data_IF_514907794673
#
_entry.id   IF_514907794673
#
_cell.length_a   1.000
_cell.length_b   1.000
_cell.length_c   1.000
_cell.angle_alpha   90.00
_cell.angle_beta   90.00
_cell.angle_gamma   90.00
#
_symmetry.space_group_name_H-M   'P 1'
#
loop_
_entity.id
_entity.type
_entity.pdbx_description
1 polymer ?
#
# COMPACT_ATOMS: atom_id res chain seq x y z
N UNK A 1 -3.77 21.12 -46.10
CA UNK A 1 -3.41 20.14 -44.14
C UNK A 1 -5.48 19.50 -44.54
N UNK A 2 -4.56 18.16 -43.83
CA UNK A 2 -5.23 17.33 -43.41
C UNK A 2 -6.14 17.77 -42.36
N UNK A 3 -7.31 17.70 -42.63
CA UNK A 3 -8.35 17.86 -41.38
C UNK A 3 -8.42 16.63 -41.27
N UNK A 4 -9.12 15.84 -40.06
CA UNK A 4 -9.66 14.82 -39.53
C UNK A 4 -11.08 14.92 -39.84
N UNK A 5 -11.43 13.36 -40.72
CA UNK A 5 -12.45 13.25 -41.09
C UNK A 5 -13.52 12.92 -39.65
N UNK A 6 -14.73 13.58 -39.98
CA UNK A 6 -15.39 13.97 -38.05
C UNK A 6 -15.82 12.36 -37.87
N UNK A 7 -16.08 10.99 -38.46
CA UNK A 7 -15.89 10.00 -38.01
C UNK A 7 -14.61 9.75 -36.81
N UNK A 8 -13.55 9.35 -37.68
CA UNK A 8 -12.17 9.59 -36.68
C UNK A 8 -12.33 10.46 -35.03
N UNK A 9 -12.44 11.92 -35.81
CA UNK A 9 -13.09 12.35 -34.47
C UNK A 9 -13.84 12.16 -33.16
N UNK A 10 -14.91 11.03 -33.95
CA UNK A 10 -15.95 10.62 -33.04
C UNK A 10 -15.42 9.51 -32.55
N UNK A 11 -14.43 8.85 -33.10
CA UNK A 11 -13.64 7.60 -32.49
C UNK A 11 -12.82 7.92 -31.66
N UNK A 12 -12.47 8.81 -31.74
CA UNK A 12 -11.08 9.65 -31.10
C UNK A 12 -12.11 9.85 -29.91
N UNK A 13 -12.80 10.35 -29.47
CA UNK A 13 -13.36 11.50 -28.14
C UNK A 13 -14.05 10.19 -27.66
N UNK A 14 -14.59 9.02 -28.05
CA UNK A 14 -15.28 8.27 -27.62
C UNK A 14 -14.18 7.42 -26.77
N UNK A 15 -12.69 6.87 -27.57
CA UNK A 15 -11.48 6.90 -27.02
C UNK A 15 -11.08 7.01 -25.70
N UNK A 16 -10.98 8.87 -25.65
CA UNK A 16 -10.66 9.69 -24.87
C UNK A 16 -11.49 9.30 -23.71
N UNK A 17 -12.95 9.48 -23.54
CA UNK A 17 -13.65 9.71 -22.61
C UNK A 17 -14.12 8.22 -22.20
N UNK A 18 -13.26 6.91 -22.68
CA UNK A 18 -13.18 6.13 -21.91
C UNK A 18 -11.56 5.57 -21.58
N UNK A 19 -11.19 5.79 -21.72
CA UNK A 19 -9.24 5.98 -21.28
C UNK A 19 -10.03 5.77 -19.67
N UNK A 20 -8.65 5.56 -18.98
CA UNK A 20 -8.32 5.72 -17.74
C UNK A 20 -7.42 6.72 -17.62
N UNK A 21 -7.30 8.01 -16.53
CA UNK A 21 -6.84 8.61 -15.95
C UNK A 21 -5.11 8.84 -16.25
N UNK A 22 -4.29 7.69 -15.74
CA UNK A 22 -2.98 7.30 -15.80
C UNK A 22 -2.76 7.58 -17.76
N UNK A 23 -3.76 6.89 -18.56
CA UNK A 23 -3.43 6.89 -19.89
C UNK A 23 -3.68 8.42 -20.40
N UNK A 24 -4.61 9.17 -19.66
CA UNK A 24 -4.85 10.69 -20.22
C UNK A 24 -4.14 11.46 -19.82
N UNK A 25 -3.25 11.05 -18.73
CA UNK A 25 -2.01 11.88 -18.35
C UNK A 25 -0.69 11.51 -19.24
N UNK A 26 -0.63 10.28 -19.68
CA UNK A 26 0.31 9.86 -20.87
C UNK A 26 0.13 10.89 -22.21
N UNK A 27 -1.12 10.23 -22.56
CA UNK A 27 -1.32 11.22 -23.92
C UNK A 27 -1.22 12.61 -24.02
N UNK A 28 -1.51 13.30 -22.73
CA UNK A 28 -1.22 15.01 -22.42
C UNK A 28 0.37 15.51 -22.34
N UNK A 29 1.22 14.23 -21.92
CA UNK A 29 2.73 14.61 -21.72
C UNK A 29 3.04 14.64 -23.16
N UNK A 30 2.57 13.38 -23.83
CA UNK A 30 2.94 13.05 -25.12
C UNK A 30 2.44 13.96 -26.28
N UNK A 31 1.77 14.79 -26.16
CA UNK A 31 0.71 15.98 -26.95
C UNK A 31 1.18 17.06 -26.65
N UNK A 32 2.15 17.10 -25.55
CA UNK A 32 2.61 18.86 -25.05
C UNK A 32 3.63 18.92 -25.84
N UNK A 33 4.37 18.46 -26.78
CA UNK A 33 5.71 18.56 -27.46
C UNK A 33 5.70 19.24 -28.64
N UNK A 34 6.28 19.37 -29.53
CA UNK A 34 6.26 20.64 -30.60
C UNK A 34 5.10 19.76 -31.79
N UNK A 35 6.01 18.80 -31.70
CA UNK A 35 4.96 17.75 -33.38
C UNK A 35 3.26 17.83 -32.17
N UNK A 36 3.11 18.05 -31.24
CA UNK A 36 1.85 17.52 -30.93
C UNK A 36 0.78 19.10 -30.83
N UNK A 37 1.24 19.71 -31.56
CA UNK A 37 0.51 21.85 -31.97
C UNK A 37 0.70 21.66 -33.36
N UNK A 38 0.41 20.61 -34.29
CA UNK A 38 0.30 20.69 -35.15
C UNK A 38 -0.71 19.87 -36.00
N UNK A 39 -1.08 20.24 -37.18
CA UNK A 39 -2.57 19.39 -37.79
C UNK A 39 -3.38 19.07 -37.09
N UNK A 40 -3.60 17.79 -37.13
CA UNK A 40 -4.25 16.64 -36.64
C UNK A 40 -4.67 16.43 -35.18
N UNK A 41 -3.02 16.21 -34.98
CA UNK A 41 -2.93 16.06 -33.47
C UNK A 41 -3.05 17.64 -33.18
N UNK A 42 -2.96 18.96 -33.32
CA UNK A 42 -3.43 19.78 -32.12
C UNK A 42 -5.20 19.45 -32.17
N UNK A 43 -5.80 18.88 -33.13
CA UNK A 43 -7.17 18.76 -32.49
C UNK A 43 -7.46 17.95 -31.59
N UNK A 44 -6.53 16.95 -31.74
CA UNK A 44 -6.79 15.52 -30.19
C UNK A 44 -6.10 15.90 -29.51
N UNK A 45 -5.15 17.06 -29.38
CA UNK A 45 -4.53 17.24 -28.30
C UNK A 45 -5.71 18.33 -27.20
N UNK A 46 -6.39 19.19 -28.14
CA UNK A 46 -7.60 20.17 -27.65
C UNK A 46 -8.45 18.77 -26.74
N UNK A 47 -8.73 17.80 -27.60
CA UNK A 47 -9.80 17.03 -27.06
C UNK A 47 -9.38 16.79 -26.01
N UNK A 48 -7.79 16.22 -25.92
CA UNK A 48 -7.40 15.25 -24.49
C UNK A 48 -7.44 16.41 -23.25
N UNK A 49 -6.95 17.39 -23.93
CA UNK A 49 -6.94 18.90 -22.70
C UNK A 49 -8.56 19.37 -22.27
N UNK A 50 -9.24 19.29 -23.06
CA UNK A 50 -10.64 19.57 -22.58
C UNK A 50 -11.09 18.72 -21.70
N UNK A 51 -10.87 17.08 -21.89
CA UNK A 51 -11.04 16.12 -21.37
C UNK A 51 -10.19 15.95 -19.56
N UNK A 52 -9.32 16.03 -19.83
CA UNK A 52 -8.18 16.88 -18.43
C UNK A 52 -8.69 17.85 -17.59
N UNK A 53 -9.42 19.12 -18.28
CA UNK A 53 -9.57 19.93 -17.31
C UNK A 53 -11.13 19.32 -17.04
N UNK A 54 -12.41 18.55 -17.91
CA UNK A 54 -13.76 18.17 -17.30
C UNK A 54 -13.21 17.37 -15.91
N UNK A 55 -12.21 16.03 -15.97
CA UNK A 55 -11.73 15.61 -15.32
C UNK A 55 -11.38 16.28 -13.69
N UNK A 56 -10.62 16.95 -14.09
CA UNK A 56 -9.73 17.85 -13.05
C UNK A 56 -11.08 18.68 -12.27
N UNK A 57 -11.89 19.48 -13.15
CA UNK A 57 -13.38 20.11 -12.52
C UNK A 57 -14.04 18.51 -11.91
N UNK A 58 -14.41 17.88 -12.05
CA UNK A 58 -14.92 16.92 -11.76
C UNK A 58 -14.76 16.23 -10.13
N UNK A 59 -12.67 15.49 -10.51
CA UNK A 59 -12.49 15.43 -9.43
C UNK A 59 -12.53 16.50 -8.18
N UNK A 60 -12.13 17.59 -8.34
CA UNK A 60 -12.72 19.12 -7.64
C UNK A 60 -13.67 18.65 -7.00
N UNK A 61 -14.93 18.52 -7.76
CA UNK A 61 -15.92 18.77 -7.33
C UNK A 61 -16.33 17.62 -5.98
N UNK A 62 -16.23 16.61 -6.60
CA UNK A 62 -16.29 15.12 -6.19
C UNK A 62 -15.25 14.43 -5.07
N UNK A 63 -14.15 15.48 -4.69
CA UNK A 63 -13.38 15.43 -4.13
C UNK A 63 -13.34 14.68 -2.88
N UNK A 64 -14.25 14.96 -2.01
CA UNK A 64 -14.93 14.80 -0.89
C UNK A 64 -15.27 12.48 -0.85
N UNK A 65 -15.79 12.41 -2.09
CA UNK A 65 -16.15 10.78 -1.93
C UNK A 65 -15.17 10.01 -3.00
N UNK A 66 -14.53 10.85 -3.79
CA UNK A 66 -13.11 10.64 -5.02
C UNK A 66 -12.72 9.05 -4.08
N UNK A 67 -12.16 9.21 -3.10
CA UNK A 67 -11.48 7.74 -2.60
C UNK A 67 -12.30 6.78 -2.25
N UNK A 68 -13.47 7.15 -1.57
CA UNK A 68 -14.40 5.62 -1.91
C UNK A 68 -14.95 5.25 -3.51
N UNK A 69 -14.17 5.71 -4.65
CA UNK A 69 -14.84 4.88 -5.96
C UNK A 69 -13.40 4.25 -5.65
N UNK A 70 -12.44 3.53 -4.96
CA UNK A 70 -11.27 3.17 -5.67
C UNK A 70 -11.49 1.68 -4.84
N UNK A 71 -10.30 1.06 -4.86
CA UNK A 71 -10.66 -0.66 -4.51
C UNK A 71 -9.92 -0.14 -2.82
N UNK A 72 -11.27 -0.91 -1.98
CA UNK A 72 -11.00 -0.95 -0.94
C UNK A 72 -11.34 -2.23 -0.24
N UNK A 73 -10.64 -2.68 1.08
CA UNK A 73 -11.47 -3.93 1.41
C UNK A 73 -12.51 -3.95 1.85
N UNK A 74 -13.09 -5.24 2.29
CA UNK A 74 -14.21 -5.76 2.02
C UNK A 74 -15.28 -5.45 2.55
N UNK A 75 -15.21 -4.42 3.70
CA UNK A 75 -16.04 -3.89 4.88
C UNK A 75 -15.58 -2.49 5.08
N UNK A 76 -15.31 -1.98 4.41
CA UNK A 76 -15.26 -0.27 3.91
C UNK A 76 -16.35 0.40 2.91
N UNK A 77 -16.57 1.47 3.50
CA UNK A 77 -17.36 1.96 2.28
C UNK A 77 -16.65 1.90 1.77
N UNK A 78 -17.36 2.02 0.30
CA UNK A 78 -16.52 1.63 -0.86
C UNK A 78 -17.47 1.84 -2.35
N UNK A 79 -17.11 2.44 -3.37
CA UNK A 79 -18.11 2.51 -4.57
C UNK A 79 -17.58 1.74 -5.62
N UNK A 80 -17.93 1.64 -6.78
CA UNK A 80 -17.29 1.11 -8.16
C UNK A 80 -16.82 2.89 -8.76
N UNK A 81 -15.35 2.74 -9.47
CA UNK A 81 -15.05 3.85 -9.69
C UNK A 81 -15.84 4.46 -10.93
N UNK A 82 -17.13 3.83 -11.52
CA UNK A 82 -17.80 4.55 -12.53
C UNK A 82 -18.66 5.51 -11.97
N UNK A 83 -19.06 5.41 -10.27
CA UNK A 83 -19.90 6.04 -9.81
C UNK A 83 -19.49 7.84 -10.20
N UNK A 84 -18.44 7.97 -10.25
CA UNK A 84 -17.32 9.35 -10.23
C UNK A 84 -18.63 9.95 -11.36
N UNK A 85 -17.92 8.97 -12.38
CA UNK A 85 -18.55 9.53 -13.73
C UNK A 85 -19.85 9.64 -13.86
N UNK A 86 -20.66 9.05 -13.41
CA UNK A 86 -21.94 9.13 -13.29
C UNK A 86 -22.97 10.15 -12.92
N UNK A 87 -22.55 10.51 -11.77
CA UNK A 87 -22.54 11.63 -10.98
C UNK A 87 -22.41 12.68 -11.36
N UNK A 88 -21.61 12.76 -12.67
CA UNK A 88 -20.86 13.96 -13.08
C UNK A 88 -21.68 14.14 -14.18
N UNK A 89 -22.09 13.02 -15.25
CA UNK A 89 -23.24 13.17 -16.19
C UNK A 89 -24.43 13.63 -15.64
N UNK A 90 -25.36 13.13 -14.29
CA UNK A 90 -26.04 13.30 -13.68
C UNK A 90 -25.78 15.13 -13.44
N UNK A 91 -25.47 15.44 -13.13
CA UNK A 91 -25.06 17.16 -12.51
C UNK A 91 -25.00 17.81 -13.57
N UNK A 92 -24.22 17.50 -15.15
CA UNK A 92 -24.49 17.84 -16.34
C UNK A 92 -26.21 18.35 -16.46
N UNK A 93 -26.40 17.22 -16.52
CA UNK A 93 -27.86 16.89 -16.79
C UNK A 93 -28.97 17.95 -16.01
N UNK A 94 -28.72 18.10 -14.18
CA UNK A 94 -29.49 18.19 -13.64
C UNK A 94 -29.33 19.86 -13.52
N UNK A 95 -28.12 20.29 -13.55
CA UNK A 95 -27.33 21.37 -13.12
C UNK A 95 -26.22 22.17 -13.66
N UNK A 96 -27.10 22.34 -15.08
CA UNK A 96 -25.69 22.53 -16.42
C UNK A 96 -24.84 23.83 -16.12
N UNK A 97 -26.24 25.04 -15.34
CA UNK A 97 -25.14 26.34 -15.02
C UNK A 97 -24.52 26.28 -13.50
N UNK A 98 -24.26 25.82 -12.64
CA UNK A 98 -23.42 25.53 -12.13
C UNK A 98 -22.80 24.40 -11.89
N UNK A 99 -22.65 23.29 -13.30
CA UNK A 99 -21.10 23.09 -13.45
C UNK A 99 -20.37 24.06 -14.47
N UNK A 100 -20.59 24.65 -15.23
CA UNK A 100 -20.61 25.63 -16.10
C UNK A 100 -19.66 26.34 -14.39
N UNK A 101 -20.20 26.97 -13.87
CA UNK A 101 -19.95 28.22 -12.88
C UNK A 101 -18.34 26.93 -12.14
N UNK A 102 -18.60 26.01 -11.63
CA UNK A 102 -17.94 25.22 -11.07
C UNK A 102 -16.98 25.35 -11.85
N UNK A 103 -16.52 24.93 -13.41
CA UNK A 103 -15.24 24.62 -13.93
C UNK A 103 -14.62 26.43 -14.74
N UNK A 104 -15.80 27.25 -14.52
CA UNK A 104 -15.02 28.88 -14.29
C UNK A 104 -14.20 29.10 -13.13
N UNK A 105 -14.97 28.53 -12.00
CA UNK A 105 -13.79 28.89 -10.65
C UNK A 105 -12.97 27.87 -10.18
N UNK A 106 -12.44 26.61 -11.31
CA UNK A 106 -11.75 24.93 -10.86
C UNK A 106 -10.39 25.86 -11.20
N UNK A 107 -10.01 26.65 -10.73
CA UNK A 107 -8.67 27.26 -11.13
C UNK A 107 -7.45 26.48 -9.64
N UNK A 108 -6.51 26.15 -9.80
CA UNK A 108 -5.51 25.46 -8.54
C UNK A 108 -5.05 26.18 -7.90
N UNK A 109 -4.63 27.16 -8.61
CA UNK A 109 -4.09 28.67 -8.10
C UNK A 109 -5.52 29.29 -6.66
N UNK A 110 -6.27 29.17 -7.11
CA UNK A 110 -7.86 29.88 -6.21
C UNK A 110 -8.03 29.03 -5.57
N UNK A 111 -7.85 27.31 -5.85
CA UNK A 111 -8.50 26.27 -5.06
C UNK A 111 -7.55 26.61 -3.64
N UNK A 112 -6.16 27.15 -3.72
CA UNK A 112 -5.69 27.30 -2.60
C UNK A 112 -6.01 28.30 -1.25
N UNK A 113 -7.03 29.22 -1.51
CA UNK A 113 -7.69 29.89 -0.83
C UNK A 113 -9.01 29.48 -0.13
N UNK A 114 -9.43 28.20 -0.66
CA UNK A 114 -10.54 27.64 -0.45
C UNK A 114 -11.73 27.05 -1.75
N UNK A 115 -12.13 25.94 -1.30
CA UNK A 115 -13.07 25.38 -2.50
C UNK A 115 -13.79 26.08 -3.05
N UNK A 116 -14.60 26.65 -3.76
CA UNK A 116 -15.86 27.52 -4.00
C UNK A 116 -16.77 26.82 -3.65
N UNK A 117 -17.69 27.81 -3.07
CA UNK A 117 -19.40 27.36 -2.97
C UNK A 117 -19.98 26.19 -3.78
N UNK A 118 -20.18 26.76 -4.74
CA UNK A 118 -20.77 25.81 -6.09
C UNK A 118 -20.18 24.25 -5.65
N UNK A 119 -18.92 24.25 -5.69
CA UNK A 119 -18.91 22.53 -5.43
C UNK A 119 -19.13 22.12 -4.14
N UNK A 120 -19.68 22.80 -3.47
CA UNK A 120 -20.67 22.29 -2.03
C UNK A 120 -22.40 22.40 -2.51
N UNK A 121 -22.93 23.31 -3.44
CA UNK A 121 -23.82 23.49 -3.93
C UNK A 121 -24.53 21.82 -4.57
N UNK A 122 -23.39 21.70 -5.86
CA UNK A 122 -23.28 20.60 -6.65
C UNK A 122 -23.89 19.47 -5.72
N UNK A 123 -22.90 18.86 -5.03
CA UNK A 123 -22.93 17.62 -4.01
C UNK A 123 -24.05 17.79 -3.62
N UNK A 124 -24.45 18.79 -3.10
CA UNK A 124 -26.07 19.19 -2.67
C UNK A 124 -27.06 18.32 -3.60
N UNK A 125 -27.35 18.86 -4.63
CA UNK A 125 -27.95 18.52 -6.11
C UNK A 125 -28.06 17.48 -6.45
N UNK A 126 -26.79 16.81 -6.17
CA UNK A 126 -26.41 15.51 -6.48
C UNK A 126 -27.35 14.54 -5.48
N UNK A 127 -27.13 14.57 -3.80
CA UNK A 127 -27.11 14.09 -2.92
C UNK A 127 -28.95 13.84 -2.60
N UNK A 128 -29.87 15.22 -3.60
CA UNK A 128 -31.39 15.68 -3.64
C UNK A 128 -31.57 14.55 -5.04
N UNK A 129 -30.96 14.36 -6.78
CA UNK A 129 -31.01 13.84 -7.48
C UNK A 129 -30.86 12.20 -7.04
N UNK A 130 -30.21 11.90 -6.16
CA UNK A 130 -29.98 10.27 -5.97
C UNK A 130 -30.58 9.68 -5.38
N UNK A 131 -31.16 10.67 -4.31
CA UNK A 131 -32.46 10.56 -3.00
C UNK A 131 -33.96 10.51 -3.79
N UNK A 132 -34.11 11.15 -4.66
CA UNK A 132 -35.45 11.65 -5.61
C UNK A 132 -35.36 9.97 -6.75
N UNK A 133 -33.91 9.43 -6.85
CA UNK A 133 -34.40 8.64 -7.91
C UNK A 133 -34.39 9.35 -9.69
N UNK A 134 -34.01 10.34 -9.53
CA UNK A 134 -34.51 11.02 -10.91
C UNK A 134 -33.68 10.94 -11.91
N UNK A 135 -34.14 10.79 -13.45
CA UNK A 135 -33.77 10.43 -14.71
C UNK A 135 -32.41 10.76 -14.77
N UNK A 136 -31.82 11.77 -14.16
CA UNK A 136 -30.40 11.78 -14.73
C UNK A 136 -29.27 11.07 -13.74
N UNK A 137 -29.62 10.68 -12.87
CA UNK A 137 -28.77 9.33 -11.88
C UNK A 137 -29.27 8.26 -11.48
N UNK A 138 -30.47 8.11 -12.42
CA UNK A 138 -30.90 6.65 -12.13
C UNK A 138 -30.13 5.21 -12.92
N UNK A 139 -28.89 5.71 -12.97
CA UNK A 139 -27.93 4.73 -13.68
C UNK A 139 -27.03 3.96 -13.07
N UNK A 140 -27.08 4.95 -11.38
CA UNK A 140 -26.26 4.32 -9.90
C UNK A 140 -27.08 3.45 -9.85
N UNK A 141 -28.61 3.09 -9.70
CA UNK A 141 -29.19 1.99 -8.96
C UNK A 141 -28.61 1.26 -9.09
N UNK A 142 -27.95 0.73 -10.62
CA UNK A 142 -27.45 -0.81 -10.81
C UNK A 142 -26.37 -0.97 -10.46
N UNK A 143 -25.34 -0.14 -10.00
CA UNK A 143 -24.07 -0.42 -9.42
C UNK A 143 -23.49 -0.10 -8.17
N UNK A 144 -24.45 0.92 -7.31
CA UNK A 144 -24.23 0.86 -5.48
C UNK A 144 -25.57 1.22 -4.95
N UNK A 145 -25.55 1.12 -3.40
CA UNK A 145 -26.30 1.19 -2.80
C UNK A 145 -26.53 3.10 -2.90
N UNK A 146 -28.01 3.75 -3.12
CA UNK A 146 -27.90 5.28 -3.44
C UNK A 146 -28.41 5.86 -2.09
N UNK A 147 -28.49 4.61 -1.21
CA UNK A 147 -29.26 5.62 0.31
C UNK A 147 -27.90 5.99 1.32
N UNK A 148 -26.73 4.97 0.44
CA UNK A 148 -25.13 5.22 1.05
C UNK A 148 -24.28 6.43 0.33
N UNK A 149 -24.55 6.64 -0.67
CA UNK A 149 -24.21 7.53 -1.46
C UNK A 149 -24.78 8.94 -1.40
N UNK A 150 -25.98 9.03 -1.56
CA UNK A 150 -26.29 10.06 -1.06
C UNK A 150 -26.03 10.84 0.15
N UNK A 151 -25.86 9.54 1.23
CA UNK A 151 -25.45 9.91 2.78
C UNK A 151 -23.66 10.78 2.47
N UNK A 152 -23.07 10.30 1.81
CA UNK A 152 -21.73 10.17 1.54
C UNK A 152 -21.45 12.01 0.75
N UNK A 153 -22.94 12.11 -0.02
CA UNK A 153 -22.95 13.42 -0.90
C UNK A 153 -23.43 14.76 0.10
N UNK A 154 -24.51 14.21 1.19
CA UNK A 154 -24.57 15.12 2.25
C UNK A 154 -23.87 15.68 3.23
N UNK A 155 -22.79 14.73 3.46
CA UNK A 155 -21.58 15.08 4.36
C UNK A 155 -20.53 15.79 3.80
N UNK A 156 -20.31 15.74 1.99
CA UNK A 156 -18.82 16.20 1.37
C UNK A 156 -18.55 17.85 1.89
N UNK A 157 -19.59 18.66 2.68
CA UNK A 157 -19.26 20.38 2.87
C UNK A 157 -18.64 20.00 3.96
N UNK A 158 -18.58 19.21 4.74
CA UNK A 158 -18.14 18.93 6.29
C UNK A 158 -16.37 18.06 5.95
N UNK A 159 -16.80 17.20 5.00
CA UNK A 159 -15.50 16.49 5.26
C UNK A 159 -14.51 17.34 4.13
N UNK A 160 -14.85 18.16 3.15
CA UNK A 160 -14.65 19.18 2.36
C UNK A 160 -13.70 20.06 3.35
N UNK A 161 -14.06 20.48 4.05
CA UNK A 161 -13.84 21.64 5.23
C UNK A 161 -12.18 20.88 6.18
N UNK A 162 -12.73 20.01 6.44
CA UNK A 162 -12.07 18.73 7.47
C UNK A 162 -10.51 18.51 7.00
N UNK A 163 -10.68 18.47 5.37
CA UNK A 163 -9.51 17.64 4.43
C UNK A 163 -7.84 18.40 4.78
N UNK A 164 -7.99 19.91 4.66
CA UNK A 164 -6.65 20.26 5.06
C UNK A 164 -6.51 20.42 6.07
N UNK A 165 -6.96 20.10 7.20
CA UNK A 165 -6.57 19.71 8.67
C UNK A 165 -6.22 18.33 8.70
N UNK A 166 -6.48 17.37 7.97
CA UNK A 166 -6.87 15.95 8.75
C UNK A 166 -5.72 15.53 8.58
N UNK A 167 -4.10 16.41 7.98
CA UNK A 167 -2.94 15.54 8.06
C UNK A 167 -2.63 15.75 9.60
N UNK A 168 -2.77 17.02 10.34
CA UNK A 168 -2.72 17.62 11.37
C UNK A 168 -3.00 16.46 12.42
N UNK A 169 -4.45 16.90 12.31
CA UNK A 169 -5.27 15.52 12.93
C UNK A 169 -4.84 14.62 13.29
N UNK A 170 -3.98 13.95 11.96
CA UNK A 170 -3.50 12.44 12.16
C UNK A 170 -2.20 12.57 12.91
N UNK A 171 -1.49 13.94 12.86
CA UNK A 171 0.32 13.92 12.85
C UNK A 171 0.43 14.71 14.50
N UNK A 172 -0.58 15.61 14.98
CA UNK A 172 -0.06 16.26 16.23
C UNK A 172 -0.96 16.78 16.74
N UNK A 173 -2.13 15.57 17.24
CA UNK A 173 -3.73 15.46 17.94
C UNK A 173 -3.33 17.06 19.07
N UNK A 174 -3.74 18.21 19.32
CA UNK A 174 -4.13 19.09 20.21
C UNK A 174 -5.71 19.27 20.94
N UNK A 175 -5.76 20.16 22.03
CA UNK A 175 -7.08 20.36 22.19
C UNK A 175 -7.95 21.10 21.52
N UNK A 176 -7.58 22.10 20.73
CA UNK A 176 -7.93 22.94 19.60
C UNK A 176 -8.05 22.04 18.21
N UNK A 177 -7.41 21.29 17.94
CA UNK A 177 -7.86 19.86 16.68
C UNK A 177 -8.98 19.28 17.52
N UNK A 178 -8.85 18.78 18.48
CA UNK A 178 -9.76 18.02 18.61
C UNK A 178 -11.34 18.36 19.10
N UNK A 179 -11.11 19.89 19.52
CA UNK A 179 -12.47 20.82 19.20
C UNK A 179 -13.06 20.52 18.32
N UNK A 180 -12.16 21.44 16.77
CA UNK A 180 -12.44 21.32 15.84
C UNK A 180 -12.94 19.76 14.86
N UNK A 181 -12.24 18.69 15.34
CA UNK A 181 -12.60 17.57 14.90
C UNK A 181 -14.04 17.31 15.44
N UNK A 182 -14.76 17.90 16.70
CA UNK A 182 -15.67 17.34 17.30
C UNK A 182 -16.52 17.91 16.97
N UNK A 183 -16.33 19.41 16.61
CA UNK A 183 -17.53 20.23 15.84
C UNK A 183 -17.92 19.63 14.58
N UNK A 184 -16.93 18.68 13.63
CA UNK A 184 -17.21 18.29 12.16
C UNK A 184 -17.75 17.34 12.47
N UNK A 185 -17.34 16.67 13.55
CA UNK A 185 -18.33 15.34 14.08
C UNK A 185 -19.91 15.78 14.68
N UNK A 186 -20.13 16.65 15.21
CA UNK A 186 -21.24 16.98 15.53
C UNK A 186 -22.16 17.47 14.68
N UNK A 187 -21.37 18.00 13.56
CA UNK A 187 -22.39 18.97 12.57
C UNK A 187 -22.64 17.99 11.83
N UNK A 188 -21.80 16.43 11.34
CA UNK A 188 -22.43 15.19 10.31
C UNK A 188 -23.40 15.16 10.95
N UNK A 189 -24.06 14.23 12.41
CA UNK A 189 -24.78 14.14 13.44
C UNK A 189 -26.05 14.87 13.32
N UNK A 190 -25.87 16.17 12.96
CA UNK A 190 -27.43 17.52 12.88
C UNK A 190 -27.93 17.03 11.41
N UNK A 191 -26.64 16.27 10.97
CA UNK A 191 -27.51 16.05 9.34
C UNK A 191 -28.25 14.96 9.30
N UNK A 192 -27.88 13.75 10.09
CA UNK A 192 -28.83 12.41 10.86
C UNK A 192 -27.58 12.38 11.79
N UNK A 193 -28.59 11.37 12.61
CA UNK A 193 -27.72 10.80 13.97
C UNK A 193 -26.62 9.92 13.83
N UNK A 194 -26.70 9.05 13.39
CA UNK A 194 -25.35 7.89 12.67
C UNK A 194 -24.66 8.33 11.75
N UNK A 195 -24.46 9.49 11.52
CA UNK A 195 -23.84 9.72 10.52
C UNK A 195 -22.60 10.17 10.93
N UNK A 196 -21.97 9.96 12.01
CA UNK A 196 -20.62 10.22 12.58
C UNK A 196 -19.89 9.08 12.00
N UNK A 197 -19.98 7.62 12.34
CA UNK A 197 -18.69 6.59 11.73
C UNK A 197 -18.76 6.58 10.06
N UNK A 198 -19.94 7.31 9.20
CA UNK A 198 -19.59 7.28 7.80
C UNK A 198 -18.74 8.82 7.59
N UNK A 199 -18.85 10.05 8.57
CA UNK A 199 -17.86 11.09 8.16
C UNK A 199 -16.41 10.36 8.59
N UNK A 200 -16.17 9.44 9.53
CA UNK A 200 -15.13 9.25 9.53
C UNK A 200 -14.59 7.92 8.72
N UNK A 201 -15.21 7.05 8.19
CA UNK A 201 -15.38 6.09 6.53
C UNK A 201 -14.47 7.16 5.52
N UNK A 202 -15.55 8.29 5.43
CA UNK A 202 -14.63 9.34 4.33
C UNK A 202 -13.65 9.47 4.83
N UNK A 203 -13.24 10.50 6.28
CA UNK A 203 -11.95 10.84 6.25
C UNK A 203 -10.83 9.96 5.98
N UNK A 204 -11.28 8.44 6.78
CA UNK A 204 -10.03 7.73 6.38
C UNK A 204 -9.75 7.28 5.24
N UNK A 205 -10.46 7.57 4.06
CA UNK A 205 -10.46 6.94 2.93
C UNK A 205 -9.48 8.06 2.09
N UNK A 206 -8.75 9.25 2.91
CA UNK A 206 -8.16 10.75 2.43
C UNK A 206 -6.67 9.94 2.85
N UNK A 207 -6.73 9.43 3.91
CA UNK A 207 -5.38 8.83 4.77
C UNK A 207 -4.47 7.98 3.72
N UNK A 208 -3.08 8.15 4.05
CA UNK A 208 -2.43 6.71 3.73
C UNK A 208 -2.44 5.77 3.90
N UNK A 209 -2.44 5.67 5.41
CA UNK A 209 -2.80 4.68 5.66
C UNK A 209 -3.90 5.11 6.73
N UNK A 210 -5.59 3.99 6.08
CA UNK A 210 -6.54 4.37 7.17
C UNK A 210 -6.68 4.87 8.60
N UNK A 211 -6.29 3.44 9.23
CA UNK A 211 -6.44 3.21 10.13
C UNK A 211 -6.07 4.12 11.44
N UNK A 212 -4.82 5.20 11.14
CA UNK A 212 -4.88 6.46 11.95
C UNK A 212 -6.05 7.16 12.42
N UNK A 213 -7.24 7.19 11.28
CA UNK A 213 -8.43 7.75 11.87
C UNK A 213 -8.75 7.37 13.45
N UNK A 214 -8.37 6.44 13.84
CA UNK A 214 -8.58 6.44 15.18
C UNK A 214 -8.00 6.81 16.31
N UNK A 215 -6.92 8.05 15.58
CA UNK A 215 -6.72 9.03 16.85
C UNK A 215 -7.38 10.01 16.38
N UNK A 216 -8.25 10.52 15.51
CA UNK A 216 -9.64 11.13 15.31
C UNK A 216 -10.92 10.87 16.36
N UNK A 217 -11.22 9.89 16.10
CA UNK A 217 -11.66 9.37 16.46
C UNK A 217 -11.83 9.47 17.81
N UNK A 218 -10.51 8.92 18.57
CA UNK A 218 -10.12 8.87 20.48
C UNK A 218 -10.12 9.96 20.50
N UNK A 219 -10.10 11.50 19.61
CA UNK A 219 -10.04 13.10 20.44
C UNK A 219 -11.69 13.30 20.22
N UNK A 220 -12.28 13.18 19.37
CA UNK A 220 -13.59 13.25 19.46
C UNK A 220 -14.40 12.43 20.70
N UNK A 221 -14.30 11.38 21.05
CA UNK A 221 -14.73 10.84 21.92
C UNK A 221 -14.37 10.65 23.23
N UNK A 222 -13.58 12.02 23.70
CA UNK A 222 -12.17 12.32 24.80
C UNK A 222 -11.72 10.89 25.53
N UNK A 223 -10.94 10.19 24.83
CA UNK A 223 -10.15 9.15 24.30
C UNK A 223 -10.79 7.76 25.45
N UNK A 224 -12.18 7.70 25.12
CA UNK A 224 -12.71 6.35 25.78
C UNK A 224 -11.63 5.15 25.88
N UNK A 225 -12.22 4.27 27.12
CA UNK A 225 -12.11 3.18 27.43
C UNK A 225 -12.42 2.33 26.54
N UNK A 226 -11.97 1.36 26.00
CA UNK A 226 -11.57 0.25 25.16
C UNK A 226 -13.42 -0.28 25.38
N UNK A 227 -13.82 -0.52 26.68
CA UNK A 227 -15.20 -1.52 26.71
C UNK A 227 -16.36 -0.31 26.19
N UNK A 228 -16.27 0.85 26.42
CA UNK A 228 -17.15 2.11 25.70
C UNK A 228 -17.06 1.97 24.49
N UNK A 229 -15.93 2.19 23.82
CA UNK A 229 -15.84 2.61 22.78
C UNK A 229 -16.07 1.10 21.49
N UNK A 230 -15.73 -0.14 22.01
CA UNK A 230 -16.08 -1.20 21.29
C UNK A 230 -17.60 -1.33 21.54
N UNK A 231 -18.56 -1.01 22.50
CA UNK A 231 -20.32 -0.91 22.03
C UNK A 231 -20.68 0.44 21.68
N UNK A 232 -19.85 0.96 20.83
CA UNK A 232 -20.14 2.08 20.68
C UNK A 232 -20.24 1.93 18.55
N UNK A 233 -21.39 2.90 18.29
CA UNK A 233 -20.97 2.78 16.56
C UNK A 233 -19.64 2.76 15.87
N UNK A 234 -18.34 3.66 16.45
CA UNK A 234 -17.84 3.74 16.16
C UNK A 234 -16.75 2.33 16.39
N UNK A 235 -17.12 1.77 17.29
CA UNK A 235 -16.53 0.73 17.69
C UNK A 235 -16.05 -0.28 16.30
N UNK A 236 -16.78 -0.31 15.01
CA UNK A 236 -16.00 -1.17 13.80
C UNK A 236 -14.93 -0.71 13.54
N UNK A 237 -14.48 0.24 13.44
CA UNK A 237 -12.90 0.53 13.13
C UNK A 237 -12.13 -0.15 13.98
N UNK A 238 -12.24 0.26 15.41
CA UNK A 238 -10.88 -0.89 16.05
C UNK A 238 -10.90 -2.36 15.54
N UNK A 239 -12.58 -2.97 15.51
CA UNK A 239 -12.80 -4.16 15.47
C UNK A 239 -11.94 -5.12 13.71
N UNK A 240 -12.63 -3.89 12.97
CA UNK A 240 -11.81 -3.93 11.44
C UNK A 240 -9.88 -4.11 11.41
N UNK A 241 -9.68 -3.46 12.51
CA UNK A 241 -7.95 -2.92 12.42
C UNK A 241 -7.83 -4.23 12.95
N UNK A 242 -8.05 -4.80 13.89
CA UNK A 242 -7.99 -6.21 14.80
C UNK A 242 -7.93 -7.60 14.20
N UNK A 243 -9.36 -7.71 13.02
CA UNK A 243 -9.33 -8.59 11.83
C UNK A 243 -8.11 -8.48 11.05
N UNK A 244 -7.72 -6.99 10.61
CA UNK A 244 -6.82 -7.15 9.91
C UNK A 244 -5.60 -7.31 9.78
N UNK A 245 -5.25 -7.15 11.42
CA UNK A 245 -3.70 -7.87 12.24
C UNK A 245 -3.94 -9.22 12.09
N UNK A 246 -4.81 -10.21 12.51
CA UNK A 246 -5.30 -11.45 12.20
C UNK A 246 -5.01 -12.24 10.84
N UNK A 247 -5.68 -11.30 9.73
CA UNK A 247 -5.37 -11.95 8.16
C UNK A 247 -3.66 -11.72 8.37
N UNK A 248 -3.11 -10.67 8.90
CA UNK A 248 -2.14 -10.20 8.47
C UNK A 248 -1.10 -11.28 9.24
N UNK A 249 -1.40 -12.09 10.20
CA UNK A 249 -0.97 -12.97 11.04
C UNK A 249 -0.55 -14.35 10.32
N UNK A 250 -1.89 -14.67 9.71
CA UNK A 250 -2.22 -15.75 8.95
C UNK A 250 -1.21 -15.76 7.35
N UNK A 251 -1.71 -14.52 7.02
CA UNK A 251 -0.68 -14.45 5.85
C UNK A 251 0.95 -15.00 5.69
N UNK A 252 1.68 -13.96 6.99
CA UNK A 252 2.80 -13.87 7.54
C UNK A 252 3.09 -15.52 7.53
N UNK A 253 2.36 -16.38 7.97
CA UNK A 253 2.59 -18.30 8.70
C UNK A 253 2.48 -18.34 7.49
N UNK A 254 1.62 -18.16 6.32
CA UNK A 254 1.50 -19.12 5.52
C UNK A 254 2.28 -18.92 4.24
N UNK A 255 2.73 -17.28 3.55
CA UNK A 255 3.06 -16.86 2.62
C UNK A 255 3.59 -18.11 1.75
N UNK A 256 3.75 -17.94 0.41
CA UNK A 256 4.42 -19.23 -0.49
C UNK A 256 5.88 -18.64 -0.92
N UNK A 257 6.64 -19.56 -0.09
CA UNK A 257 8.58 -19.05 -0.47
C UNK A 257 8.75 -19.55 -2.01
N UNK A 258 8.21 -20.42 -2.80
CA UNK A 258 8.07 -20.51 -3.80
C UNK A 258 8.06 -19.40 -4.96
N UNK A 259 7.29 -18.35 -4.36
CA UNK A 259 6.78 -17.02 -4.71
C UNK A 259 8.26 -15.84 -4.83
N UNK A 260 9.06 -16.44 -4.59
CA UNK A 260 10.84 -15.73 -4.74
C UNK A 260 10.86 -14.05 -4.05
N UNK A 261 11.30 -13.86 -4.04
CA UNK A 261 11.63 -12.32 -3.40
C UNK A 261 10.60 -11.55 -3.55
N UNK A 262 9.81 -11.63 -4.36
CA UNK A 262 8.74 -10.52 -4.23
C UNK A 262 7.19 -10.71 -2.89
N UNK A 263 7.23 -12.41 -2.65
CA UNK A 263 6.17 -12.52 -1.98
C UNK A 263 7.13 -12.30 -0.87
N UNK A 264 8.69 -12.82 -0.62
CA UNK A 264 9.11 -12.56 1.01
C UNK A 264 9.39 -11.07 1.20
N UNK A 265 9.20 -10.23 0.10
CA UNK A 265 8.90 -8.67 0.35
C UNK A 265 7.85 -8.44 0.76
N UNK A 266 7.17 -8.72 0.29
CA UNK A 266 5.51 -8.62 0.58
C UNK A 266 5.01 -9.29 2.06
N UNK A 267 5.65 -10.20 2.37
CA UNK A 267 5.22 -10.84 3.80
C UNK A 267 6.00 -9.82 4.80
N UNK A 268 7.02 -9.26 4.56
CA UNK A 268 8.06 -8.46 5.56
C UNK A 268 6.71 -7.02 5.55
N UNK A 269 6.91 -6.48 4.74
CA UNK A 269 5.85 -5.34 4.46
C UNK A 269 4.28 -5.86 5.33
N UNK A 270 4.14 -6.45 5.07
CA UNK A 270 2.89 -7.35 6.31
C UNK A 270 2.99 -7.26 7.49
N UNK A 271 4.25 -7.93 7.73
CA UNK A 271 4.46 -7.41 9.23
C UNK A 271 5.22 -5.89 9.99
N UNK A 272 5.52 -5.28 8.83
CA UNK A 272 5.81 -3.75 9.09
C UNK A 272 4.60 -2.99 9.65
N UNK A 273 3.24 -3.35 8.92
CA UNK A 273 1.91 -2.64 8.53
C UNK A 273 1.62 -3.06 10.27
N UNK A 274 1.53 -4.70 10.45
CA UNK A 274 0.81 -5.31 11.85
C UNK A 274 1.10 -4.29 12.80
N UNK A 275 2.98 -4.13 13.11
CA UNK A 275 3.18 -3.48 14.41
C UNK A 275 2.95 -1.87 13.98
N UNK A 276 2.94 -1.27 12.75
CA UNK A 276 2.30 -0.20 12.83
C UNK A 276 0.88 0.45 13.19
N UNK A 277 0.36 -0.65 12.87
CA UNK A 277 -1.27 -1.13 13.19
C UNK A 277 -1.56 -1.25 14.70
N UNK A 278 -0.67 -2.28 15.48
CA UNK A 278 -0.60 -2.54 16.77
C UNK A 278 -0.40 -1.29 17.34
N UNK A 279 0.98 -0.76 17.19
CA UNK A 279 1.21 0.80 17.74
C UNK A 279 0.17 1.91 17.54
N UNK A 280 -0.48 1.83 16.27
CA UNK A 280 -1.68 3.24 16.78
C UNK A 280 -2.67 3.21 17.70
N UNK A 281 -2.93 1.55 17.70
CA UNK A 281 -4.25 1.51 18.24
C UNK A 281 -3.83 1.81 19.43
N UNK A 282 -2.87 1.25 19.95
CA UNK A 282 -2.23 1.24 21.81
C UNK A 282 -2.02 2.64 22.18
N UNK A 283 -1.95 3.66 20.93
CA UNK A 283 -1.50 5.00 21.08
C UNK A 283 -3.16 5.91 21.06
N UNK A 284 -3.89 5.14 20.89
CA UNK A 284 -5.90 5.64 19.99
C UNK A 284 -6.24 5.51 20.88
N UNK A 285 -6.31 3.94 21.98
CA UNK A 285 -6.89 3.35 22.48
C UNK A 285 -7.13 3.18 24.20
N UNK A 286 -7.58 3.51 25.06
CA UNK A 286 -7.34 3.38 26.62
C UNK A 286 -7.68 1.76 26.92
N UNK A 287 -6.65 1.07 26.50
CA UNK A 287 -6.66 -0.70 27.04
C UNK A 287 -7.29 -0.38 28.08
N UNK A 288 -7.82 -1.59 28.73
CA UNK A 288 -7.83 -1.98 30.28
C UNK A 288 -7.35 -3.68 29.50
N UNK A 289 -6.53 -4.18 30.64
CA UNK A 289 -6.43 -5.48 30.49
C UNK A 289 -7.51 -6.50 30.25
N UNK A 290 -8.18 -6.35 31.16
CA UNK A 290 -8.99 -7.10 31.25
C UNK A 290 -10.40 -6.94 30.23
N UNK A 291 -10.20 -5.56 29.14
CA UNK A 291 -11.31 -5.26 28.06
C UNK A 291 -11.16 -6.41 26.92
N UNK A 292 -12.15 -5.82 26.04
CA UNK A 292 -12.41 -6.45 25.09
C UNK A 292 -11.68 -6.51 23.99
N UNK A 293 -10.92 -5.45 23.48
CA UNK A 293 -9.43 -5.08 22.95
C UNK A 293 -7.99 -5.13 23.19
N UNK A 294 -8.27 -5.13 25.00
CA UNK A 294 -6.70 -5.59 25.46
C UNK A 294 -6.59 -6.57 25.67
N UNK A 295 -7.31 -7.83 25.93
CA UNK A 295 -7.26 -9.15 25.65
C UNK A 295 -6.63 -9.68 24.67
N UNK A 296 -7.32 -9.23 23.19
CA UNK A 296 -6.91 -9.77 22.07
C UNK A 296 -6.18 -8.66 21.89
N UNK A 297 -5.21 -8.02 21.60
CA UNK A 297 -4.23 -7.06 20.95
C UNK A 297 -2.89 -8.01 21.75
N UNK A 298 -3.46 -8.05 23.55
CA UNK A 298 -2.34 -9.39 23.83
C UNK A 298 -1.95 -10.53 23.22
N UNK A 299 -2.96 -11.46 23.20
CA UNK A 299 -2.86 -12.38 21.78
C UNK A 299 -2.16 -12.02 20.85
N UNK A 300 -2.67 -11.11 19.90
CA UNK A 300 -2.41 -10.88 18.43
C UNK A 300 -0.95 -10.23 18.62
N UNK A 301 -0.45 -9.25 19.60
CA UNK A 301 1.45 -9.08 19.41
C UNK A 301 1.90 -10.33 19.92
N UNK A 302 1.67 -11.32 20.68
CA UNK A 302 2.45 -12.90 20.76
C UNK A 302 2.52 -13.35 19.35
N UNK A 303 0.98 -13.85 19.10
CA UNK A 303 0.53 -14.60 17.27
C UNK A 303 1.81 -13.68 16.28
N UNK A 304 1.98 -12.37 16.07
CA UNK A 304 2.81 -11.57 14.87
C UNK A 304 4.18 -11.98 15.53
N UNK A 305 4.58 -12.03 16.85
CA UNK A 305 6.06 -12.21 16.90
C UNK A 305 6.16 -13.65 16.77
N UNK A 306 5.16 -14.90 16.78
CA UNK A 306 5.83 -16.21 16.45
C UNK A 306 5.66 -16.50 14.92
N UNK A 307 4.37 -15.59 14.37
CA UNK A 307 4.60 -15.70 13.07
C UNK A 307 5.57 -15.64 12.52
N UNK A 308 6.39 -14.54 12.51
CA UNK A 308 7.67 -13.99 12.25
C UNK A 308 8.82 -15.00 12.47
N UNK A 309 9.03 -14.92 13.98
CA UNK A 309 10.02 -16.23 14.18
C UNK A 309 10.08 -16.90 13.59
N UNK A 310 8.56 -18.22 13.55
CA UNK A 310 8.69 -19.27 12.60
C UNK A 310 8.97 -18.92 11.40
N UNK A 311 8.95 -17.94 10.73
CA UNK A 311 9.52 -17.97 9.36
C UNK A 311 11.32 -17.32 9.30
N UNK A 312 11.51 -16.84 10.23
CA UNK A 312 12.96 -16.48 10.53
C UNK A 312 13.41 -18.10 10.52
N UNK A 313 12.61 -18.74 11.60
CA UNK A 313 13.40 -20.44 12.39
C UNK A 313 13.91 -20.77 10.61
N UNK A 314 12.79 -21.34 9.82
CA UNK A 314 13.55 -21.89 8.42
C UNK A 314 14.27 -20.92 7.53
N UNK A 315 14.56 -19.97 7.81
CA UNK A 315 15.81 -19.37 6.82
C UNK A 315 16.79 -20.15 6.62
N UNK A 316 17.77 -21.14 7.61
CA UNK A 316 18.45 -21.38 7.60
C UNK A 316 18.30 -22.91 6.79
N UNK A 317 17.44 -23.18 6.83
CA UNK A 317 16.83 -24.72 6.12
C UNK A 317 17.26 -24.34 4.32
N UNK A 318 16.50 -23.26 3.84
CA UNK A 318 15.92 -22.92 2.75
C UNK A 318 18.01 -22.12 2.26
N UNK A 319 18.39 -21.80 2.91
CA UNK A 319 20.12 -20.86 2.93
C UNK A 319 20.59 -22.15 2.44
N UNK A 320 20.54 -23.34 3.36
CA UNK A 320 21.53 -24.64 2.95
C UNK A 320 20.88 -25.34 1.99
N UNK A 321 19.74 -25.39 1.27
CA UNK A 321 19.61 -25.74 0.19
C UNK A 321 19.62 -25.45 -0.91
N UNK A 322 19.64 -23.93 -0.69
CA UNK A 322 20.20 -23.05 -2.24
C UNK A 322 21.43 -23.06 -2.31
N UNK A 323 22.55 -23.58 -0.88
CA UNK A 323 23.70 -23.62 -1.18
C UNK A 323 24.34 -25.13 -0.77
N UNK A 324 24.52 -26.14 -1.64
CA UNK A 324 24.92 -27.12 -1.22
C UNK A 324 26.40 -27.87 -0.72
N UNK A 325 26.31 -28.28 0.03
CA UNK A 325 27.67 -29.01 0.50
C UNK A 325 27.44 -30.76 0.57
N UNK A 326 29.26 -30.78 0.09
CA UNK A 326 29.25 -32.32 -0.13
C UNK A 326 30.30 -32.38 1.39
N UNK A 327 29.87 -33.96 2.84
CA UNK A 327 30.46 -34.03 3.51
C UNK A 327 31.88 -34.49 2.97
N UNK A 328 32.88 -33.98 4.22
CA UNK A 328 33.96 -34.29 3.92
C UNK A 328 34.75 -35.66 4.47
N UNK A 329 34.05 -36.61 4.87
CA UNK A 329 34.18 -37.80 6.11
C UNK A 329 32.57 -38.49 5.98
N UNK A 330 33.09 -39.99 5.58
CA UNK A 330 31.85 -40.87 5.83
C UNK A 330 31.88 -41.29 7.51
N UNK A 331 32.80 -40.41 8.56
CA UNK A 331 33.25 -41.36 9.94
C UNK A 331 32.79 -40.12 10.71
N UNK A 332 32.75 -38.59 9.80
CA UNK A 332 32.03 -37.34 10.75
C UNK A 332 30.47 -37.65 10.74
N UNK A 333 30.07 -37.41 12.29
CA UNK A 333 29.08 -37.62 12.55
C UNK A 333 28.10 -36.47 12.35
N UNK A 334 26.64 -36.50 12.48
CA UNK A 334 25.79 -35.33 12.14
C UNK A 334 26.07 -33.72 11.57
N UNK A 335 27.44 -33.55 12.22
CA UNK A 335 27.88 -32.06 12.24
C UNK A 335 29.47 -31.88 11.60
N UNK A 336 29.69 -32.95 10.55
CA UNK A 336 30.92 -32.98 9.74
C UNK A 336 30.89 -31.36 9.28
N UNK A 337 32.24 -30.37 9.14
CA UNK A 337 32.48 -29.79 7.95
C UNK A 337 32.25 -30.13 6.77
N UNK A 338 31.16 -29.61 5.65
CA UNK A 338 31.21 -29.78 4.51
C UNK A 338 31.77 -28.80 3.70
N UNK A 339 32.39 -29.27 2.18
CA UNK A 339 32.67 -28.17 1.52
C UNK A 339 31.26 -27.77 0.67
N UNK A 340 31.79 -27.13 -1.03
CA UNK A 340 30.55 -26.70 -1.67
C UNK A 340 30.31 -27.77 -2.40
N UNK A 341 29.27 -28.10 -2.75
CA UNK A 341 29.03 -29.27 -4.38
C UNK A 341 28.40 -28.62 -5.36
N UNK A 342 30.02 -28.01 -6.04
CA UNK A 342 30.36 -27.50 -7.35
C UNK A 342 30.44 -28.67 -8.52
N UNK A 343 29.35 -29.09 -8.68
CA UNK A 343 29.09 -30.56 -9.84
C UNK A 343 27.75 -30.78 -10.56
N UNK A 344 26.87 -29.53 -10.18
CA UNK A 344 25.06 -29.06 -10.40
C UNK A 344 25.57 -27.53 -10.47
N UNK A 345 24.58 -27.39 -11.58
CA UNK A 345 24.17 -25.70 -11.49
C UNK A 345 23.10 -25.31 -10.72
N UNK A 346 23.16 -24.16 -10.12
CA UNK A 346 22.30 -23.92 -9.22
C UNK A 346 20.41 -23.92 -8.75
N UNK A 347 20.25 -24.87 -8.41
CA UNK A 347 18.61 -25.12 -8.68
C UNK A 347 18.04 -23.53 -8.45
N UNK A 348 17.15 -23.17 -9.28
CA UNK A 348 16.30 -21.54 -9.43
C UNK A 348 15.32 -21.99 -8.54
N UNK A 349 14.73 -23.30 -8.46
CA UNK A 349 13.84 -23.22 -6.78
C UNK A 349 14.08 -23.01 -5.61
N UNK A 350 15.06 -23.47 -5.55
CA UNK A 350 15.85 -23.28 -3.90
C UNK A 350 16.19 -21.88 -3.88
N UNK A 351 16.84 -21.25 -4.96
CA UNK A 351 17.45 -19.89 -5.04
C UNK A 351 16.64 -19.05 -4.95
N UNK A 352 15.22 -19.40 -5.54
CA UNK A 352 13.80 -18.60 -5.46
C UNK A 352 13.60 -18.34 -3.82
N UNK A 353 13.41 -19.87 -3.39
CA UNK A 353 12.82 -19.98 -1.95
C UNK A 353 14.28 -19.19 -0.61
N UNK A 354 15.29 -19.15 -1.02
CA UNK A 354 16.28 -18.98 0.37
C UNK A 354 16.25 -17.42 -0.19
N UNK A 355 15.99 -16.35 -1.45
CA UNK A 355 15.73 -14.86 -1.65
C UNK A 355 14.40 -14.60 -0.95
N UNK A 356 13.37 -15.23 -0.89
CA UNK A 356 12.54 -15.16 -0.46
C UNK A 356 12.37 -14.68 1.45
N UNK A 357 12.44 -16.05 1.69
CA UNK A 357 13.06 -15.85 3.19
C UNK A 357 13.92 -14.91 3.99
N UNK A 358 14.78 -14.72 2.70
CA UNK A 358 15.93 -13.57 2.83
C UNK A 358 15.66 -12.14 3.11
N UNK A 359 14.89 -11.81 1.94
CA UNK A 359 14.23 -11.00 1.98
C UNK A 359 13.07 -10.26 2.90
N UNK A 360 12.55 -11.26 3.10
CA UNK A 360 11.52 -11.48 4.48
C UNK A 360 12.28 -10.65 5.88
N UNK A 361 13.26 -11.35 5.82
CA UNK A 361 14.32 -10.91 6.95
C UNK A 361 14.66 -10.06 6.93
N UNK A 362 15.23 -9.29 6.03
CA UNK A 362 15.83 -7.81 6.10
C UNK A 362 14.67 -7.29 5.79
N UNK A 363 13.68 -6.98 5.34
CA UNK A 363 12.20 -6.16 5.42
C UNK A 363 11.98 -5.93 6.82
N UNK A 364 11.89 -7.25 7.67
CA UNK A 364 11.26 -6.95 9.36
C UNK A 364 12.21 -5.97 9.86
N UNK A 365 13.37 -5.57 9.37
CA UNK A 365 14.29 -5.17 10.42
C UNK A 365 13.95 -3.44 11.31
N UNK A 366 13.29 -3.27 10.69
CA UNK A 366 12.61 -2.19 11.32
C UNK A 366 11.59 -1.75 12.49
N UNK A 367 10.65 -2.66 12.32
CA UNK A 367 9.83 -3.19 13.26
C UNK A 367 10.28 -4.16 14.80
N UNK A 368 11.28 -4.77 14.34
CA UNK A 368 11.79 -6.07 15.15
C UNK A 368 11.97 -5.96 16.70
N UNK A 369 12.76 -4.53 17.21
CA UNK A 369 12.85 -3.95 18.25
C UNK A 369 11.17 -4.07 18.80
N UNK A 370 10.68 -3.70 18.80
CA UNK A 370 9.14 -3.08 18.81
C UNK A 370 8.39 -3.98 19.41
N UNK A 371 8.23 -5.35 18.17
CA UNK A 371 7.66 -6.48 17.56
C UNK A 371 7.97 -7.14 18.72
N UNK A 372 9.06 -7.35 19.72
CA UNK A 372 9.51 -8.42 20.40
C UNK A 372 10.34 -10.00 20.02
N UNK A 373 10.85 -9.57 18.73
CA UNK A 373 11.38 -11.09 17.95
C UNK A 373 12.42 -10.26 17.67
N UNK A 374 13.37 -9.14 18.12
CA UNK A 374 14.72 -8.63 17.46
C UNK A 374 15.76 -9.41 18.24
N UNK A 375 15.36 -9.91 19.65
CA UNK A 375 16.87 -10.90 20.10
C UNK A 375 16.77 -12.32 18.60
N UNK A 376 15.71 -13.16 18.45
CA UNK A 376 15.63 -14.34 17.56
C UNK A 376 15.95 -13.50 16.10
N UNK A 377 15.59 -12.30 15.78
CA UNK A 377 15.95 -11.70 14.62
C UNK A 377 17.70 -11.73 14.47
N UNK A 378 18.55 -10.96 15.24
CA UNK A 378 19.70 -11.08 15.61
C UNK A 378 20.34 -12.28 15.63
N UNK A 379 20.03 -13.60 16.39
CA UNK A 379 20.72 -15.10 16.14
C UNK A 379 20.27 -15.72 15.25
N UNK A 380 19.42 -15.62 14.75
CA UNK A 380 19.22 -15.95 13.09
C UNK A 380 20.00 -15.46 12.51
N UNK A 381 20.64 -14.46 12.25
CA UNK A 381 21.14 -13.22 11.16
C UNK A 381 22.86 -14.07 11.52
N UNK A 382 23.17 -13.81 13.01
CA UNK A 382 24.62 -14.29 13.30
C UNK A 382 24.57 -16.05 12.64
N UNK A 383 23.74 -16.79 12.68
CA UNK A 383 23.85 -17.77 12.10
C UNK A 383 23.75 -18.54 10.61
N UNK A 384 23.47 -17.26 10.07
CA UNK A 384 22.94 -17.53 8.69
C UNK A 384 24.46 -16.31 7.65
N UNK A 385 24.88 -15.58 8.63
CA UNK A 385 26.01 -15.17 8.04
C UNK A 385 27.49 -15.53 8.26
N UNK A 386 27.31 -16.84 9.54
CA UNK A 386 28.71 -17.26 9.45
C UNK A 386 28.43 -18.56 8.79
N UNK A 387 27.46 -18.83 8.41
CA UNK A 387 27.19 -20.41 7.17
C UNK A 387 27.55 -19.22 5.95
N UNK A 388 27.06 -18.31 5.22
CA UNK A 388 27.61 -17.82 4.11
C UNK A 388 28.57 -17.32 4.18
N UNK A 389 30.08 -16.76 5.20
CA UNK A 389 31.18 -16.60 5.29
C UNK A 389 32.04 -17.69 4.95
N UNK A 390 31.52 -18.63 6.08
CA UNK A 390 32.21 -20.35 5.96
C UNK A 390 32.18 -20.72 4.01
N UNK A 391 31.18 -20.94 3.36
CA UNK A 391 30.56 -21.11 2.25
C UNK A 391 31.29 -20.42 1.06
N UNK A 392 31.46 -19.09 1.34
CA UNK A 392 32.33 -17.99 0.56
C UNK A 392 33.59 -18.28 0.49
N UNK A 393 34.46 -18.31 1.73
CA UNK A 393 35.62 -19.10 2.01
C UNK A 393 35.93 -20.08 0.73
N UNK A 394 35.26 -21.68 1.28
CA UNK A 394 35.72 -22.55 0.54
C UNK A 394 35.19 -22.77 -0.87
N UNK A 395 34.04 -21.87 -1.62
CA UNK A 395 33.90 -21.35 -2.55
C UNK A 395 34.63 -20.86 -3.21
N UNK A 396 35.68 -19.64 -3.03
CA UNK A 396 36.33 -19.21 -2.90
C UNK A 396 37.99 -19.71 -3.45
N UNK A 397 38.54 -20.43 -2.57
CA UNK A 397 39.36 -21.51 -2.63
C UNK A 397 39.48 -22.24 -4.09
N UNK A 398 38.10 -22.89 -3.94
CA UNK A 398 38.24 -23.75 -5.30
C UNK A 398 38.49 -23.41 -6.54
N UNK A 399 37.82 -21.84 -6.52
CA UNK A 399 37.65 -20.32 -7.78
C UNK A 399 39.24 -20.20 -7.84
N UNK A 400 39.90 -20.73 -7.27
CA UNK A 400 41.39 -19.91 -6.90
C UNK A 400 42.23 -21.20 -7.50
N UNK A 401 42.16 -22.68 -6.66
CA UNK A 401 43.06 -23.37 -7.00
C UNK A 401 42.24 -24.77 -8.15
N UNK A 402 40.87 -24.41 -8.63
CA UNK A 402 40.21 -25.25 -9.19
C UNK A 402 40.29 -27.11 -8.28
N UNK A 403 40.50 -26.98 -7.29
CA UNK A 403 40.90 -28.19 -6.65
C UNK A 403 39.23 -28.22 -5.18
N UNK A 404 38.53 -29.72 -5.70
CA UNK A 404 37.50 -29.46 -5.16
C UNK A 404 36.02 -29.18 -5.73
N UNK A 405 36.28 -28.64 -6.95
CA UNK A 405 35.07 -28.20 -7.93
C UNK A 405 35.47 -27.62 -9.18
N UNK A 406 34.21 -27.70 -10.25
CA UNK A 406 34.52 -26.32 -11.51
C UNK A 406 34.19 -25.24 -10.96
N UNK A 407 35.35 -24.74 -11.13
CA UNK A 407 35.96 -22.72 -11.14
C UNK A 407 34.39 -22.08 -11.69
N UNK A 408 33.60 -22.67 -12.77
CA UNK A 408 32.60 -22.13 -13.24
C UNK A 408 31.80 -21.47 -12.33
N UNK A 409 31.07 -23.19 -12.08
CA UNK A 409 29.97 -23.17 -10.99
C UNK A 409 30.39 -22.08 -9.57
N UNK A 410 31.69 -22.54 -9.07
CA UNK A 410 32.06 -21.70 -7.95
C UNK A 410 31.91 -20.25 -7.80
N UNK A 411 31.59 -19.72 -9.19
CA UNK A 411 31.67 -18.43 -9.92
C UNK A 411 30.15 -18.38 -9.81
N UNK A 412 29.36 -18.93 -10.21
CA UNK A 412 28.22 -18.71 -10.18
C UNK A 412 27.24 -18.88 -8.16
N UNK A 413 28.06 -20.16 -8.10
CA UNK A 413 27.11 -19.76 -6.57
C UNK A 413 28.01 -18.79 -5.92
N UNK A 414 29.29 -18.31 -5.82
CA UNK A 414 29.89 -17.16 -4.98
C UNK A 414 28.56 -15.46 -5.04
N UNK A 415 28.42 -15.69 -6.82
CA UNK A 415 27.53 -14.23 -6.77
C UNK A 415 25.80 -14.51 -6.21
N UNK A 416 25.31 -16.15 -6.43
CA UNK A 416 24.10 -16.15 -5.74
C UNK A 416 24.04 -15.87 -4.11
N UNK A 417 25.78 -16.68 -3.03
CA UNK A 417 26.08 -15.67 -1.71
C UNK A 417 26.07 -14.64 -2.11
N UNK A 418 26.86 -13.98 -3.04
CA UNK A 418 26.98 -11.91 -2.74
C UNK A 418 25.19 -11.72 -2.52
N UNK A 419 24.35 -11.99 -3.21
CA UNK A 419 23.30 -11.92 -3.76
C UNK A 419 22.46 -12.02 -1.59
N UNK A 420 22.75 -13.14 -1.24
CA UNK A 420 22.10 -13.63 -0.47
C UNK A 420 22.77 -12.22 1.15
N UNK A 421 24.41 -12.32 1.32
CA UNK A 421 24.64 -11.32 1.98
C UNK A 421 24.01 -10.18 1.98
N UNK A 422 23.61 -9.83 0.77
CA UNK A 422 23.13 -8.30 0.58
C UNK A 422 21.65 -7.58 1.63
N UNK A 423 21.13 -9.15 1.29
CA UNK A 423 19.58 -9.27 2.31
C UNK A 423 20.28 -8.71 3.69
N UNK A 424 20.92 -9.90 4.44
CA UNK A 424 21.90 -10.35 6.17
C UNK A 424 21.91 -8.99 6.42
N UNK A 425 23.09 -8.47 5.51
CA UNK A 425 24.08 -7.59 5.71
C UNK A 425 23.79 -6.01 5.36
N UNK A 426 24.35 -5.83 3.87
CA UNK A 426 24.36 -4.99 2.83
C UNK A 426 24.78 -5.17 1.80
N UNK A 427 24.54 -4.35 0.73
CA UNK A 427 24.92 -4.34 -0.38
C UNK A 427 26.40 -3.95 -0.51
N UNK A 428 27.19 -3.32 0.10
CA UNK A 428 28.70 -2.90 0.14
C UNK A 428 29.19 -4.30 0.60
N UNK A 429 29.10 -5.14 1.54
CA UNK A 429 29.65 -6.21 1.36
C UNK A 429 29.68 -7.48 0.23
N UNK A 430 28.01 -7.37 -0.07
CA UNK A 430 27.94 -7.97 -1.33
C UNK A 430 29.02 -7.85 -2.55
N UNK A 431 29.13 -6.31 -2.55
CA UNK A 431 30.65 -6.06 -3.66
C UNK A 431 31.45 -6.69 -3.49
N UNK A 432 32.00 -6.66 -1.90
CA UNK A 432 33.27 -7.00 -1.65
C UNK A 432 33.37 -8.48 -2.48
N UNK A 433 32.48 -9.60 -2.07
CA UNK A 433 32.66 -10.73 -2.51
C UNK A 433 32.71 -10.70 -3.73
N UNK A 434 32.22 -10.10 -4.52
CA UNK A 434 32.30 -10.27 -6.35
C UNK A 434 33.31 -9.79 -6.56
N UNK A 435 34.08 -8.70 -5.76
CA UNK A 435 35.52 -8.17 -6.09
C UNK A 435 36.40 -9.83 -5.73
N UNK A 436 35.75 -10.05 -4.27
CA UNK A 436 36.98 -11.27 -4.31
C UNK A 436 36.72 -12.43 -5.22
N UNK A 437 35.57 -12.85 -5.81
CA UNK A 437 35.57 -13.70 -6.60
C UNK A 437 36.32 -13.14 -8.30
N UNK A 438 36.26 -12.25 -9.01
CA UNK A 438 37.20 -11.72 -9.36
C UNK A 438 38.34 -12.25 -9.52
N UNK A 439 38.99 -11.42 -8.41
CA UNK A 439 40.38 -11.72 -8.12
C UNK A 439 40.68 -13.41 -8.32
N UNK A 440 39.96 -14.07 -7.47
CA UNK A 440 40.23 -15.56 -7.36
C UNK A 440 40.12 -16.72 -8.90
N UNK A 441 39.35 -15.81 -9.48
CA UNK A 441 39.11 -16.33 -10.84
C UNK A 441 40.52 -15.72 -11.66
N UNK A 442 40.89 -14.39 -11.72
CA UNK A 442 42.20 -14.12 -12.28
C UNK A 442 43.32 -14.58 -12.09
N UNK A 443 43.90 -15.50 -10.48
CA UNK A 443 45.14 -15.85 -10.38
C UNK A 443 44.50 -17.22 -10.45
N UNK A 444 43.85 -18.04 -10.69
CA UNK A 444 43.33 -19.19 -11.34
C UNK A 444 43.87 -19.70 -12.99
N UNK A 445 43.75 -17.99 -13.49
CA UNK A 445 43.97 -18.09 -15.17
C UNK A 445 45.50 -17.69 -15.27
N UNK A 446 46.31 -17.35 -14.02
CA UNK A 446 47.60 -16.79 -14.17
C UNK A 446 48.67 -18.34 -14.13
#
# INVERSE_FOLDING_TARGET
MAAIAANKLLLIRKLVETAPDAALRSLELALSGPAGGQGALATVRRLVEDEVAARYVRNSVLAPIAPLCAVRETQQTSFPPRVLSLLWEGLKAEAPRQVEEAAARCNPWDLEQGPPEVFNALCKVAARGVRAKTPAFAPLDQICDLDELASCLELSAIVRSALPKLSEWVSRMSDERASSARLAYKDACAIRADAGPLLFEMMAAHLPDDWRILRVISAVMDRPGDKFWAASEVGLFGERLLVEIERGVEYVRAFDVDGGEAEGRKAGATAQRMAAQITEFEQSVNLAKDGPWGRRLVKLKQAVAQAVEGRMNGAEKELLAALPLKPISLLGGKSGKGVPLLTAEPDERLTRRAAAVLAFLADTRSCAAQSGYGASRTKVLEKLNSRLDQYIEDALHVARTGEGGDSRLAERYLDLAAGYIAFTRDEKTAEIVRRRTVAAIAAAAA
#
